data_IF_195095257612
#
_entry.id   IF_195095257612
#
_cell.length_a   1.000
_cell.length_b   1.000
_cell.length_c   1.000
_cell.angle_alpha   90.00
_cell.angle_beta   90.00
_cell.angle_gamma   90.00
#
_symmetry.space_group_name_H-M   'P 1'
#
loop_
_entity.id
_entity.type
_entity.pdbx_description
1 polymer ?
#
# COMPACT_ATOMS: atom_id res chain seq x y z
N UNK A 1 -7.59 30.93 -18.80
CA UNK A 1 -8.93 31.60 -18.26
C UNK A 1 -10.12 29.99 -18.44
N UNK A 2 -9.43 28.95 -17.17
CA UNK A 2 -9.75 27.43 -17.16
C UNK A 2 -10.87 27.30 -15.54
N UNK A 3 -12.10 26.84 -15.93
CA UNK A 3 -13.31 27.05 -14.86
C UNK A 3 -12.70 26.14 -13.53
N UNK A 4 -12.90 26.90 -12.29
CA UNK A 4 -12.74 25.74 -11.16
C UNK A 4 -14.23 25.23 -11.27
N UNK A 5 -14.83 24.27 -10.82
CA UNK A 5 -15.14 23.13 -10.26
C UNK A 5 -15.19 22.92 -8.77
N UNK A 6 -15.50 23.40 -8.07
CA UNK A 6 -15.32 23.16 -6.72
C UNK A 6 -16.19 22.10 -5.83
N UNK A 7 -15.75 20.64 -5.62
CA UNK A 7 -16.71 19.43 -4.81
C UNK A 7 -16.44 20.14 -3.38
N UNK A 8 -17.31 20.70 -3.20
CA UNK A 8 -18.59 20.78 -1.90
C UNK A 8 -18.92 19.33 -1.76
N UNK A 9 -18.48 18.14 -1.05
CA UNK A 9 -19.42 17.58 0.34
C UNK A 9 -20.08 16.47 -0.74
N UNK A 10 -19.41 15.58 -0.95
CA UNK A 10 -20.16 13.76 -0.92
C UNK A 10 -19.27 13.14 -0.08
N UNK A 11 -19.40 12.90 0.79
CA UNK A 11 -18.65 11.64 1.90
C UNK A 11 -18.72 10.49 0.86
N UNK A 12 -18.11 9.93 0.21
CA UNK A 12 -17.63 8.42 -0.55
C UNK A 12 -17.54 7.76 0.85
N UNK A 13 -18.10 7.24 1.57
CA UNK A 13 -18.24 5.84 2.31
C UNK A 13 -17.97 4.42 1.58
N UNK A 14 -16.80 4.09 2.28
CA UNK A 14 -16.41 2.93 1.37
C UNK A 14 -16.03 1.94 2.71
N UNK A 15 -17.21 1.17 3.15
CA UNK A 15 -17.13 0.27 4.81
C UNK A 15 -15.90 -0.84 3.95
N UNK A 16 -15.20 -1.49 4.56
CA UNK A 16 -14.36 -2.52 4.02
C UNK A 16 -15.55 -3.49 3.59
N UNK A 17 -15.00 -3.87 2.50
CA UNK A 17 -15.92 -4.27 1.50
C UNK A 17 -16.87 -5.81 2.29
N UNK A 18 -15.88 -6.33 2.84
CA UNK A 18 -16.94 -7.28 3.26
C UNK A 18 -18.26 -7.17 4.36
N UNK A 19 -18.00 -5.86 4.82
CA UNK A 19 -19.10 -5.04 6.06
C UNK A 19 -19.75 -4.04 5.07
N UNK A 20 -19.58 -3.92 3.62
CA UNK A 20 -21.10 -2.66 3.08
C UNK A 20 -22.30 -3.94 2.65
N UNK A 21 -22.96 -3.24 3.32
CA UNK A 21 -24.65 -4.10 2.97
C UNK A 21 -24.76 -4.26 1.61
N UNK A 22 -24.72 -2.96 1.17
CA UNK A 22 -24.21 -3.25 -0.42
C UNK A 22 -24.11 -4.44 -1.12
N UNK A 23 -22.89 -5.20 -0.42
CA UNK A 23 -22.44 -6.50 -1.31
C UNK A 23 -23.47 -7.56 -1.19
N UNK A 24 -24.25 -8.05 -1.69
CA UNK A 24 -25.42 -9.05 -1.98
C UNK A 24 -24.60 -10.64 -1.83
N UNK A 25 -23.40 -10.74 -2.10
CA UNK A 25 -22.98 -11.80 -2.61
C UNK A 25 -21.31 -12.09 -1.50
N UNK A 26 -21.17 -12.87 -0.90
CA UNK A 26 -20.09 -13.52 -0.16
C UNK A 26 -18.70 -13.24 -1.37
N UNK A 27 -17.85 -12.49 -0.56
CA UNK A 27 -16.68 -12.51 -1.93
C UNK A 27 -15.73 -13.76 -1.04
N UNK A 28 -15.31 -14.68 -2.61
CA UNK A 28 -14.19 -15.61 -2.25
C UNK A 28 -12.86 -15.33 -1.15
N UNK A 29 -12.54 -14.66 -2.31
CA UNK A 29 -10.83 -14.08 -2.52
C UNK A 29 -10.93 -12.57 -2.83
N UNK A 30 -9.60 -12.40 -2.52
CA UNK A 30 -8.90 -10.91 -2.83
C UNK A 30 -7.84 -11.02 -3.33
N UNK A 31 -7.43 -10.78 -4.44
CA UNK A 31 -5.95 -10.61 -4.99
C UNK A 31 -5.79 -9.23 -5.08
N UNK A 32 -4.20 -8.81 -4.34
CA UNK A 32 -3.37 -7.75 -4.75
C UNK A 32 -2.14 -7.41 -5.13
N UNK A 33 -2.02 -6.87 -6.03
CA UNK A 33 -0.73 -6.62 -6.94
C UNK A 33 -0.10 -5.37 -6.61
N UNK A 34 1.45 -5.61 -6.10
CA UNK A 34 1.84 -4.11 -5.94
C UNK A 34 1.32 -3.28 -5.30
N UNK A 35 0.24 -3.70 -3.68
CA UNK A 35 -0.32 -2.59 -3.28
C UNK A 35 0.52 -2.13 -2.43
N UNK A 36 -0.29 -0.63 -2.89
CA UNK A 36 -0.12 0.48 -1.91
C UNK A 36 -1.29 0.37 -0.35
N UNK A 37 -0.64 0.30 0.62
CA UNK A 37 -1.37 -0.35 1.79
C UNK A 37 -1.20 0.51 3.29
N UNK A 38 -0.08 2.06 3.13
CA UNK A 38 -0.47 3.10 3.94
C UNK A 38 0.23 4.05 3.33
N UNK A 39 -0.28 5.59 4.70
CA UNK A 39 0.57 6.92 4.47
C UNK A 39 1.23 7.05 5.42
N UNK A 40 1.27 6.49 6.43
CA UNK A 40 1.57 6.79 7.51
C UNK A 40 3.32 6.68 8.03
N UNK A 41 4.42 5.83 7.37
CA UNK A 41 5.65 5.88 7.39
C UNK A 41 6.12 5.74 5.88
N UNK A 42 6.80 6.75 5.85
CA UNK A 42 7.03 7.04 4.31
C UNK A 42 9.16 7.32 3.87
N UNK A 43 9.48 6.09 5.20
CA UNK A 43 10.36 5.80 5.09
C UNK A 43 10.96 4.13 5.39
N UNK A 44 9.96 3.37 4.79
CA UNK A 44 10.13 2.13 4.87
C UNK A 44 11.77 1.64 3.92
N UNK A 45 12.20 0.22 4.61
CA UNK A 45 13.57 -0.14 3.70
C UNK A 45 12.93 0.03 2.27
N UNK A 46 12.04 -0.84 1.97
CA UNK A 46 11.90 -0.50 0.38
C UNK A 46 12.03 0.88 -0.46
N UNK A 47 11.34 1.76 0.30
CA UNK A 47 11.58 3.26 -0.54
C UNK A 47 13.41 3.60 -0.10
N UNK A 48 14.15 3.25 0.46
CA UNK A 48 15.36 3.27 0.67
C UNK A 48 15.94 3.13 -0.37
N UNK A 49 15.96 1.55 -0.72
CA UNK A 49 16.41 0.25 -2.22
C UNK A 49 15.94 1.04 -3.13
N UNK A 50 14.52 1.45 -2.97
CA UNK A 50 13.99 1.93 -4.66
C UNK A 50 13.95 3.33 -4.88
N UNK A 51 14.47 4.02 -4.02
CA UNK A 51 14.46 5.65 -4.53
C UNK A 51 14.66 5.98 -5.27
N UNK A 52 15.39 5.49 -6.78
CA UNK A 52 15.16 5.78 -7.67
C UNK A 52 15.29 4.15 -8.60
N UNK A 53 13.74 3.81 -8.15
CA UNK A 53 13.28 2.71 -8.90
C UNK A 53 12.82 2.51 -10.36
N UNK A 54 12.92 1.95 -11.01
CA UNK A 54 12.55 1.83 -12.64
C UNK A 54 11.37 2.80 -12.77
N UNK A 55 10.15 2.36 -12.47
CA UNK A 55 8.97 3.04 -12.99
C UNK A 55 8.01 3.87 -11.51
N UNK A 56 8.28 3.55 -10.76
CA UNK A 56 7.67 4.34 -9.78
C UNK A 56 8.81 4.67 -8.29
N UNK A 57 9.83 5.88 -8.57
CA UNK A 57 10.26 6.19 -7.85
C UNK A 57 9.97 6.60 -6.51
N UNK A 58 10.61 6.93 -5.28
CA UNK A 58 10.60 7.24 -4.07
C UNK A 58 9.32 8.60 -4.41
N UNK A 59 9.78 9.75 -5.33
CA UNK A 59 9.69 10.94 -5.18
C UNK A 59 8.31 11.19 -6.42
N UNK A 60 8.26 9.84 -6.76
CA UNK A 60 6.79 10.21 -8.04
C UNK A 60 5.75 9.35 -6.87
N UNK A 61 6.13 8.34 -6.32
CA UNK A 61 5.06 7.81 -4.98
C UNK A 61 4.82 8.50 -4.55
N UNK A 62 5.64 9.38 -3.49
CA UNK A 62 4.79 10.90 -2.89
C UNK A 62 4.14 11.47 -3.54
N UNK A 63 4.55 12.36 -4.79
CA UNK A 63 3.76 12.85 -5.46
C UNK A 63 2.72 12.38 -5.89
N UNK A 64 2.15 11.59 -6.51
CA UNK A 64 1.25 10.03 -6.10
C UNK A 64 0.14 10.44 -5.31
N UNK A 65 0.66 10.10 -4.23
CA UNK A 65 -0.12 9.76 -2.85
C UNK A 65 -0.48 11.39 -2.35
N UNK A 66 -0.01 12.42 -2.79
CA UNK A 66 0.24 13.74 -2.25
C UNK A 66 -1.33 14.36 -2.91
N UNK A 67 -1.04 14.01 -4.23
CA UNK A 67 -2.42 14.72 -5.32
C UNK A 67 -3.87 13.91 -4.75
N UNK A 68 -3.77 12.82 -3.90
CA UNK A 68 -4.95 11.94 -3.45
C UNK A 68 -5.35 12.88 -2.23
N UNK A 69 -4.57 13.74 -1.39
CA UNK A 69 -3.97 13.84 -0.03
C UNK A 69 -5.28 15.56 0.36
N UNK A 70 -3.86 16.23 -0.51
CA UNK A 70 -4.28 17.39 -0.61
C UNK A 70 -3.40 18.33 -1.95
N UNK A 71 -3.99 19.60 -1.51
CA UNK A 71 -3.23 20.71 -2.52
C UNK A 71 -2.43 21.63 -1.73
N UNK A 72 -1.78 21.04 -0.64
CA UNK A 72 -0.87 21.53 -0.08
C UNK A 72 -0.02 21.24 -0.85
N UNK A 73 1.39 21.89 -1.32
CA UNK A 73 2.40 21.91 -1.92
C UNK A 73 3.37 21.66 -1.05
N UNK A 74 3.63 21.67 0.25
CA UNK A 74 4.95 21.54 0.99
C UNK A 74 4.55 19.86 2.10
N UNK A 75 3.50 19.77 1.56
CA UNK A 75 2.99 17.89 2.00
C UNK A 75 4.40 17.04 1.41
N UNK A 76 3.96 17.15 0.41
CA UNK A 76 4.86 16.09 -0.56
C UNK A 76 6.90 16.23 0.07
N UNK A 77 7.19 17.48 0.52
CA UNK A 77 8.24 17.17 1.76
C UNK A 77 8.39 16.96 2.98
N UNK A 78 6.93 17.15 3.67
CA UNK A 78 7.07 16.66 4.96
C UNK A 78 6.78 15.17 4.75
N UNK A 79 6.56 14.77 3.77
CA UNK A 79 6.49 13.24 3.67
C UNK A 79 7.86 12.63 2.91
N UNK A 80 8.51 13.45 2.04
CA UNK A 80 9.97 13.08 2.05
C UNK A 80 10.82 13.09 3.22
N UNK A 81 10.38 13.81 4.29
CA UNK A 81 11.26 13.53 5.57
C UNK A 81 10.38 12.72 6.97
N UNK A 82 9.21 12.12 6.16
CA UNK A 82 8.96 11.18 7.12
C UNK A 82 8.14 12.59 8.18
N UNK A 83 7.88 12.86 7.99
CA UNK A 83 7.31 14.48 9.18
C UNK A 83 5.91 14.61 9.00
N UNK A 84 5.04 14.00 8.26
CA UNK A 84 3.70 14.70 7.91
C UNK A 84 2.42 13.88 8.90
N UNK A 85 2.97 13.04 9.83
CA UNK A 85 1.49 12.59 10.41
C UNK A 85 1.16 13.43 11.51
N UNK A 86 0.08 13.64 11.82
CA UNK A 86 -0.71 14.40 13.10
C UNK A 86 -0.15 13.76 14.11
N UNK A 87 -0.40 14.54 15.23
CA UNK A 87 0.22 14.12 16.84
C UNK A 87 -1.10 13.15 17.36
N UNK A 88 -1.82 13.39 16.67
CA UNK A 88 -2.99 12.71 17.43
C UNK A 88 -2.73 10.64 16.30
N UNK A 89 -2.19 10.94 15.72
CA UNK A 89 -2.50 9.48 14.90
C UNK A 89 -1.09 8.76 15.46
N UNK A 90 -0.21 9.18 16.76
CA UNK A 90 0.62 8.02 17.31
C UNK A 90 0.20 6.97 17.21
N UNK A 91 -0.65 6.70 18.27
CA UNK A 91 -2.16 5.22 18.55
C UNK A 91 -1.54 4.31 17.16
N UNK A 92 -1.50 4.52 15.51
CA UNK A 92 -1.27 4.36 14.88
C UNK A 92 -0.17 3.65 14.34
N UNK A 93 1.25 4.22 14.61
CA UNK A 93 2.26 4.04 14.33
C UNK A 93 2.30 2.17 14.55
N UNK A 94 1.64 1.51 15.25
CA UNK A 94 1.65 0.19 15.68
C UNK A 94 1.46 -0.79 14.67
N UNK A 95 0.84 -0.03 14.09
CA UNK A 95 0.02 -0.83 12.54
C UNK A 95 1.11 -1.05 11.58
N UNK A 96 2.06 -0.41 11.22
CA UNK A 96 3.19 -0.09 10.54
C UNK A 96 4.65 -0.19 10.91
N UNK A 97 4.95 -0.71 11.97
CA UNK A 97 6.09 -1.09 12.51
C UNK A 97 6.55 -2.17 12.12
N UNK A 98 7.44 -1.76 10.80
CA UNK A 98 8.25 -2.67 10.35
C UNK A 98 9.33 -3.57 10.98
N UNK A 99 9.94 -3.09 12.18
CA UNK A 99 10.61 -3.56 12.85
C UNK A 99 10.00 -5.06 13.47
N UNK A 100 9.07 -5.16 13.65
CA UNK A 100 7.92 -6.37 13.99
C UNK A 100 7.66 -7.00 12.49
N UNK A 101 6.73 -6.61 11.85
CA UNK A 101 6.06 -6.59 10.56
C UNK A 101 6.63 -7.68 9.22
N UNK A 102 7.83 -6.71 9.07
CA UNK A 102 8.61 -6.59 7.75
C UNK A 102 9.36 -8.35 8.38
N UNK A 103 9.51 -9.32 7.49
CA UNK A 103 10.77 -10.13 7.40
C UNK A 103 12.32 -10.09 7.62
N UNK A 104 13.01 -10.52 8.48
CA UNK A 104 14.10 -10.26 8.67
C UNK A 104 15.24 -10.22 7.62
N UNK A 105 14.77 -10.65 6.45
CA UNK A 105 15.45 -10.93 5.63
C UNK A 105 15.28 -9.47 4.28
N UNK A 106 14.28 -8.69 4.82
CA UNK A 106 14.03 -7.27 3.92
C UNK A 106 14.79 -6.22 4.71
N UNK A 107 14.70 -6.52 6.34
CA UNK A 107 15.16 -5.28 7.09
C UNK A 107 16.31 -4.84 6.80
N UNK A 108 17.20 -5.81 6.47
CA UNK A 108 18.57 -5.74 6.16
C UNK A 108 19.27 -5.30 6.98
N UNK A 109 20.53 -4.48 6.66
CA UNK A 109 21.16 -3.11 8.01
C UNK A 109 20.19 -2.19 8.11
N UNK A 110 19.39 -1.98 7.90
CA UNK A 110 17.88 -0.61 7.73
C UNK A 110 17.88 -0.44 9.28
N UNK A 111 17.68 0.42 10.18
CA UNK A 111 18.01 1.08 11.46
C UNK A 111 16.31 1.39 11.45
N UNK A 112 15.70 0.56 12.31
CA UNK A 112 14.17 1.18 12.51
C UNK A 112 14.07 2.62 13.38
N UNK A 113 13.08 3.34 12.50
CA UNK A 113 12.76 4.95 13.29
C UNK A 113 11.35 5.17 13.30
N UNK A 114 11.10 5.59 14.34
CA UNK A 114 8.93 5.65 14.40
C UNK A 114 8.98 6.51 13.35
N UNK A 115 8.31 6.53 12.78
CA UNK A 115 7.33 8.15 11.76
C UNK A 115 7.51 9.12 12.63
N UNK A 116 7.82 10.48 12.09
CA UNK A 116 7.97 11.72 13.08
C UNK A 116 6.44 12.45 13.07
N UNK A 117 6.26 12.48 13.85
CA UNK A 117 4.91 13.41 13.83
C UNK A 117 5.50 15.37 13.23
N UNK A 118 4.80 15.32 12.27
CA UNK A 118 4.89 16.66 11.98
C UNK A 118 4.54 17.84 12.72
N UNK A 119 5.12 19.49 12.76
CA UNK A 119 5.51 20.30 12.95
C UNK A 119 4.00 20.92 12.56
N UNK A 120 3.80 20.87 11.50
CA UNK A 120 2.28 21.35 10.42
C UNK A 120 1.04 20.09 11.25
N UNK A 121 0.10 20.01 11.81
CA UNK A 121 -0.69 19.02 11.73
C UNK A 121 -1.24 19.43 10.54
N UNK A 122 -0.82 18.20 9.61
CA UNK A 122 -2.25 18.24 8.12
C UNK A 122 -3.40 17.86 8.55
N UNK A 123 -3.97 18.35 9.26
CA UNK A 123 -5.75 17.74 9.61
C UNK A 123 -6.60 17.14 8.18
N UNK A 124 -5.85 15.94 7.62
CA UNK A 124 -5.97 15.45 6.69
C UNK A 124 -6.88 13.94 7.02
N UNK A 125 -8.04 14.26 7.26
CA UNK A 125 -8.91 13.03 7.81
C UNK A 125 -8.15 11.43 6.97
N UNK A 126 -8.05 11.73 5.71
CA UNK A 126 -8.05 10.72 4.75
C UNK A 126 -5.93 10.00 5.18
N UNK A 127 -5.63 10.51 6.20
CA UNK A 127 -4.20 10.01 6.43
C UNK A 127 -4.24 8.65 7.04
N UNK A 128 -5.52 8.77 8.00
CA UNK A 128 -5.71 7.58 9.31
C UNK A 128 -7.03 7.07 8.70
N UNK A 129 -7.28 6.96 7.40
CA UNK A 129 -8.36 6.71 7.24
C UNK A 129 -8.05 5.41 6.46
N UNK A 130 -8.29 4.13 7.49
CA UNK A 130 -8.49 2.78 6.61
C UNK A 130 -8.49 2.16 5.32
N UNK A 131 -9.96 3.11 4.59
CA UNK A 131 -10.04 2.74 3.47
C UNK A 131 -8.67 3.12 2.04
N UNK A 132 -8.03 4.10 2.75
CA UNK A 132 -6.81 4.69 1.96
C UNK A 132 -5.72 3.79 2.63
N UNK A 133 -5.42 3.54 3.91
CA UNK A 133 -4.27 3.00 4.28
C UNK A 133 -4.99 1.49 5.09
N UNK A 134 -5.34 0.02 4.04
CA UNK A 134 -5.64 -0.59 4.99
C UNK A 134 -5.07 -1.25 6.08
N UNK A 135 -3.94 -1.24 5.60
CA UNK A 135 -2.49 -2.03 6.92
C UNK A 135 -2.91 -0.93 8.55
N UNK A 136 -3.80 0.07 8.59
CA UNK A 136 -4.49 0.15 10.01
C UNK A 136 -5.88 -0.51 10.24
N UNK A 137 -6.46 -1.70 9.41
CA UNK A 137 -7.26 -2.19 9.96
C UNK A 137 -6.89 -2.81 11.32
N UNK A 138 -7.96 -3.02 12.16
CA UNK A 138 -7.71 -4.04 13.50
C UNK A 138 -7.80 -5.33 12.98
N UNK A 139 -7.06 -6.11 13.81
CA UNK A 139 -7.03 -7.76 13.81
C UNK A 139 -8.29 -8.17 13.77
N UNK A 140 -9.45 -7.81 14.44
CA UNK A 140 -11.00 -8.46 14.60
C UNK A 140 -11.56 -7.53 12.91
N UNK A 141 -11.04 -7.05 11.91
CA UNK A 141 -11.91 -6.79 11.03
C UNK A 141 -10.80 -7.51 9.77
N UNK A 142 -9.51 -7.67 9.86
CA UNK A 142 -8.67 -8.20 8.94
C UNK A 142 -9.10 -9.93 9.06
N UNK A 143 -8.95 -10.60 10.51
CA UNK A 143 -9.72 -11.79 10.39
C UNK A 143 -10.92 -12.06 9.71
N UNK A 144 -11.37 -11.53 9.49
CA UNK A 144 -12.71 -11.30 8.42
C UNK A 144 -12.92 -11.59 6.78
N UNK A 145 -11.44 -11.18 6.47
CA UNK A 145 -10.91 -11.36 5.58
C UNK A 145 -11.04 -12.64 4.53
N UNK A 146 -11.31 -12.84 3.61
CA UNK A 146 -11.45 -13.66 2.32
C UNK A 146 -9.84 -14.40 2.33
N UNK A 147 -9.73 -15.51 1.66
CA UNK A 147 -8.47 -16.23 1.58
C UNK A 147 -7.62 -14.75 -0.17
N UNK A 148 -6.89 -14.38 0.66
CA UNK A 148 -6.38 -13.05 -0.07
C UNK A 148 -4.41 -13.84 -0.73
N UNK A 149 -4.23 -13.39 -2.15
CA UNK A 149 -3.55 -13.56 -3.06
C UNK A 149 -3.00 -12.20 -2.84
N UNK A 150 -1.70 -11.97 -2.48
CA UNK A 150 -0.77 -11.11 -2.45
C UNK A 150 0.87 -11.51 -3.38
N UNK A 151 0.98 -9.92 -4.37
CA UNK A 151 2.24 -10.25 -5.10
C UNK A 151 2.69 -8.86 -4.83
N UNK A 152 4.10 -9.19 -4.77
CA UNK A 152 5.17 -8.01 -4.13
C UNK A 152 6.07 -8.34 -5.56
N UNK A 153 6.93 -7.08 -5.49
CA UNK A 153 8.01 -7.25 -6.65
C UNK A 153 9.54 -6.75 -5.59
N UNK A 154 10.62 -7.06 -5.96
CA UNK A 154 11.87 -6.71 -5.36
C UNK A 154 11.89 -4.63 -5.53
N UNK A 155 12.03 -4.55 -6.73
CA UNK A 155 12.26 -3.38 -7.15
C UNK A 155 11.19 -2.72 -7.30
N UNK A 156 10.49 -2.24 -6.00
CA UNK A 156 8.95 -1.87 -5.96
C UNK A 156 9.19 -0.94 -4.47
N UNK A 157 8.82 0.61 -4.49
CA UNK A 157 8.85 0.87 -3.15
C UNK A 157 7.63 0.51 -2.66
N UNK A 158 6.61 0.17 -3.07
CA UNK A 158 5.29 -1.00 -2.29
C UNK A 158 5.78 -1.99 -1.53
N UNK A 159 6.74 -2.84 -1.82
CA UNK A 159 7.10 -3.81 -1.44
C UNK A 159 6.96 -4.11 0.17
N UNK A 160 7.33 -3.42 0.80
CA UNK A 160 7.23 -3.75 2.44
C UNK A 160 6.06 -3.23 3.18
N UNK A 161 5.06 -2.42 2.48
CA UNK A 161 3.55 -2.16 1.70
C UNK A 161 2.91 -3.52 2.18
N UNK A 162 3.43 -4.38 1.02
CA UNK A 162 2.75 -5.44 0.88
C UNK A 162 2.89 -7.12 2.07
N UNK A 163 4.57 -7.20 2.20
CA UNK A 163 4.93 -7.66 3.28
C UNK A 163 4.93 -7.65 4.72
N UNK A 164 4.85 -6.49 5.08
CA UNK A 164 3.36 -6.28 6.06
C UNK A 164 2.29 -6.95 6.33
N UNK A 165 1.47 -6.02 5.12
CA UNK A 165 0.04 -7.02 5.01
C UNK A 165 0.31 -8.38 5.28
N UNK A 166 1.27 -9.24 4.58
CA UNK A 166 0.94 -10.57 4.52
C UNK A 166 1.13 -10.86 5.84
N UNK A 167 1.99 -10.83 6.56
CA UNK A 167 2.54 -10.94 7.99
C UNK A 167 1.42 -11.05 8.96
N UNK A 168 0.64 -9.41 8.74
CA UNK A 168 -0.76 -8.94 9.78
C UNK A 168 -1.65 -10.02 9.14
N UNK A 169 -2.01 -10.53 8.21
CA UNK A 169 -2.99 -11.21 7.38
C UNK A 169 -2.86 -12.40 8.12
N UNK A 170 -1.65 -13.67 8.17
CA UNK A 170 -1.21 -14.53 8.46
C UNK A 170 -1.06 -14.73 10.29
N UNK A 171 -0.68 -13.47 10.39
CA UNK A 171 -1.44 -13.35 12.26
C UNK A 171 -2.40 -13.60 12.82
N UNK A 172 -3.63 -13.20 12.06
CA UNK A 172 -4.72 -13.40 12.22
C UNK A 172 -5.63 -14.40 11.50
N UNK A 173 -5.42 -15.01 11.47
CA UNK A 173 -5.21 -16.41 11.08
C UNK A 173 -5.86 -16.45 9.32
N UNK A 174 -5.36 -15.17 8.62
CA UNK A 174 -6.12 -15.51 7.00
C UNK A 174 -5.00 -16.29 5.86
N UNK A 175 -6.17 -17.09 5.40
CA UNK A 175 -5.23 -17.69 4.70
C UNK A 175 -4.66 -16.99 3.48
N UNK A 176 -3.48 -16.48 3.19
CA UNK A 176 -2.53 -15.92 2.70
C UNK A 176 -1.85 -16.48 1.77
N UNK A 177 -1.69 -16.22 0.67
CA UNK A 177 -1.10 -16.99 -1.02
C UNK A 177 -0.19 -15.93 -1.09
N UNK A 178 1.68 -15.68 -0.93
CA UNK A 178 2.21 -14.45 -1.09
C UNK A 178 3.29 -14.67 -2.35
N UNK A 179 3.21 -14.67 -3.42
CA UNK A 179 4.56 -14.45 -4.10
C UNK A 179 5.23 -13.24 -4.58
N UNK A 180 6.71 -13.57 -4.25
CA UNK A 180 7.20 -12.14 -4.42
C UNK A 180 8.08 -11.98 -5.71
N UNK A 181 8.48 -11.62 -6.81
CA UNK A 181 8.91 -11.29 -7.78
C UNK A 181 10.15 -10.51 -7.54
N UNK A 182 11.25 -11.77 -7.36
CA UNK A 182 12.87 -11.02 -6.89
C UNK A 182 13.64 -10.15 -8.21
N UNK A 183 13.33 -10.23 -9.75
CA UNK A 183 13.33 -9.29 -10.69
C UNK A 183 12.11 -8.60 -11.24
N UNK A 184 11.20 -8.56 -10.08
CA UNK A 184 9.84 -7.55 -10.86
C UNK A 184 10.17 -5.75 -10.55
N UNK A 185 9.29 -5.44 -11.03
CA UNK A 185 9.05 -3.99 -10.31
C UNK A 185 7.91 -3.74 -10.42
N UNK A 186 7.36 -2.55 -9.77
CA UNK A 186 5.97 -1.65 -9.54
C UNK A 186 5.39 -1.86 -11.22
N UNK A 187 4.24 -1.87 -11.22
CA UNK A 187 3.26 -1.80 -12.11
C UNK A 187 3.41 -2.54 -13.43
N UNK A 188 4.53 -3.66 -13.70
CA UNK A 188 5.27 -4.52 -14.54
C UNK A 188 3.71 -4.88 -15.75
N UNK A 189 2.88 -5.15 -15.37
CA UNK A 189 1.55 -6.35 -15.52
C UNK A 189 1.20 -4.27 -16.57
N UNK A 190 1.32 -3.43 -16.85
CA UNK A 190 1.14 -2.25 -17.53
C UNK A 190 1.94 -2.62 -18.96
N UNK A 191 3.42 -3.28 -18.71
CA UNK A 191 4.41 -3.20 -20.17
C UNK A 191 4.43 -4.52 -20.55
N UNK A 192 3.31 -5.66 -20.55
CA UNK A 192 3.20 -6.43 -21.17
C UNK A 192 2.60 -6.21 -23.19
N UNK A 193 2.10 -5.53 -23.31
CA UNK A 193 2.14 -4.58 -24.82
C UNK A 193 2.55 -3.64 -24.95
N UNK A 194 2.59 -2.87 -26.38
CA UNK A 194 2.81 -2.28 -27.27
C UNK A 194 2.97 -0.89 -26.22
N UNK A 195 4.57 -0.06 -26.27
CA UNK A 195 5.17 -0.22 -27.15
C UNK A 195 6.61 -1.39 -26.46
N UNK A 196 6.49 -1.59 -25.40
CA UNK A 196 7.50 -2.57 -24.64
C UNK A 196 7.61 -3.72 -24.44
N UNK A 197 6.77 -4.74 -24.27
CA UNK A 197 6.50 -5.96 -24.32
C UNK A 197 7.05 -7.14 -23.37
N UNK A 198 7.31 -6.48 -22.63
CA UNK A 198 8.24 -6.91 -21.48
C UNK A 198 7.67 -8.63 -21.03
N UNK A 199 8.48 -9.05 -20.73
CA UNK A 199 8.58 -10.70 -20.32
C UNK A 199 7.82 -10.67 -18.91
N UNK A 200 8.28 -10.04 -18.14
CA UNK A 200 8.08 -9.83 -16.99
C UNK A 200 6.37 -9.71 -16.60
N UNK A 201 5.65 -8.89 -17.46
CA UNK A 201 4.22 -8.67 -17.14
C UNK A 201 3.64 -9.42 -17.86
N UNK A 202 3.88 -10.68 -18.55
CA UNK A 202 3.31 -11.44 -19.15
C UNK A 202 3.37 -12.89 -18.21
N UNK A 203 5.23 -12.93 -17.67
CA UNK A 203 5.15 -13.70 -16.24
C UNK A 203 4.29 -13.39 -15.11
N UNK A 204 4.42 -11.83 -14.41
CA UNK A 204 3.06 -11.64 -13.48
C UNK A 204 1.37 -12.16 -13.84
N UNK A 205 0.96 -12.11 -15.16
CA UNK A 205 0.11 -11.97 -15.49
C UNK A 205 -0.22 -14.00 -15.29
N UNK A 206 0.32 -14.90 -15.87
CA UNK A 206 0.36 -15.88 -15.66
C UNK A 206 0.33 -16.76 -14.87
N UNK A 207 1.23 -15.98 -13.19
CA UNK A 207 1.13 -16.23 -12.32
C UNK A 207 0.18 -16.40 -11.57
N UNK A 208 -0.68 -15.16 -11.73
CA UNK A 208 -1.89 -14.36 -11.50
C UNK A 208 -3.03 -15.38 -11.63
N UNK A 209 -3.13 -15.65 -13.19
CA UNK A 209 -4.14 -16.46 -13.60
C UNK A 209 -4.23 -18.17 -13.36
N UNK A 210 -2.71 -18.59 -12.96
CA UNK A 210 -2.40 -19.78 -12.56
C UNK A 210 -2.46 -19.96 -11.26
N UNK A 211 -3.09 -19.07 -10.62
CA UNK A 211 -3.35 -19.03 -9.33
C UNK A 211 -4.75 -18.77 -9.12
N UNK A 212 -6.07 -18.05 -10.21
CA UNK A 212 -7.09 -17.77 -9.84
C UNK A 212 -7.80 -19.38 -10.42
N UNK A 213 -7.07 -19.96 -11.41
CA UNK A 213 -7.47 -21.47 -12.25
C UNK A 213 -7.57 -22.22 -10.86
N UNK A 214 -6.73 -22.74 -9.58
CA UNK A 214 -6.61 -23.25 -8.39
C UNK A 214 -7.48 -22.97 -7.38
N UNK A 215 -7.93 -21.66 -7.57
CA UNK A 215 -8.80 -21.49 -6.09
C UNK A 215 -10.09 -20.44 -6.10
N UNK A 216 -10.40 -20.51 -7.87
CA UNK A 216 -11.75 -20.18 -8.12
C UNK A 216 -12.68 -21.34 -8.99
#
# INVERSE_FOLDING_TARGET
MVTRYGMQHRGHRVRGVQNDVAIKHKIKIQALLYPHLQVIDSYLPSHQENEHGIVLTRDIAIKLVSLYLTKDETFPQAMKRNQHMPLESRHLFKFVNWSTLLPKKYRKDHVYTEPILGRTSYLLPALMDIRASPLLANDSQLQNLPSTYILTCEYDTLRDDGLMYVSRLQNVGVQVFHEHVEDGFHGALSYMRSPLYLHLGLRIRDMYISWLDKNL
#
